data_IF_511962290706
#
_entry.id   IF_511962290706
#
_cell.length_a   1.000
_cell.length_b   1.000
_cell.length_c   1.000
_cell.angle_alpha   90.00
_cell.angle_beta   90.00
_cell.angle_gamma   90.00
#
_symmetry.space_group_name_H-M   'P 1'
#
loop_
_entity.id
_entity.type
_entity.pdbx_description
1 polymer ?
#
# COMPACT_ATOMS: atom_id res chain seq x y z
N UNK A 1 -15.52 19.32 -17.77
CA UNK A 1 -16.18 20.10 -16.38
C UNK A 1 -16.18 18.68 -15.78
N UNK A 2 -15.30 18.15 -14.61
CA UNK A 2 -15.77 16.81 -14.03
C UNK A 2 -16.41 17.49 -13.03
N UNK A 3 -17.34 16.69 -12.50
CA UNK A 3 -18.38 17.48 -11.40
C UNK A 3 -17.40 17.13 -10.06
N UNK A 4 -17.46 18.31 -9.26
CA UNK A 4 -16.85 18.14 -8.00
C UNK A 4 -17.73 16.84 -6.90
N UNK A 5 -16.83 16.07 -6.80
CA UNK A 5 -17.55 14.54 -6.14
C UNK A 5 -18.00 15.17 -5.19
N UNK A 6 -19.04 14.24 -4.60
CA UNK A 6 -19.42 14.63 -3.42
C UNK A 6 -18.70 14.21 -2.68
N UNK A 7 -18.84 14.46 -1.13
CA UNK A 7 -18.38 13.51 -0.28
C UNK A 7 -18.69 12.37 0.09
N UNK A 8 -17.84 11.40 0.65
CA UNK A 8 -17.98 9.40 0.58
C UNK A 8 -17.27 9.47 1.87
N UNK A 9 -17.46 8.30 2.52
CA UNK A 9 -17.05 7.80 3.66
C UNK A 9 -15.98 6.62 3.11
N UNK A 10 -14.81 6.76 4.17
CA UNK A 10 -13.65 5.71 3.64
C UNK A 10 -13.42 5.15 4.88
N UNK A 11 -13.50 3.48 4.82
CA UNK A 11 -12.87 3.02 5.68
C UNK A 11 -11.74 1.72 5.47
N UNK A 12 -11.04 1.90 6.84
CA UNK A 12 -9.55 1.23 6.29
C UNK A 12 -9.81 0.20 7.48
N UNK A 13 -9.93 -0.76 6.79
CA UNK A 13 -10.06 -2.15 8.12
C UNK A 13 -8.43 -2.74 8.16
N UNK A 14 -8.18 -2.38 9.43
CA UNK A 14 -7.33 -3.37 10.38
C UNK A 14 -6.87 -4.86 10.80
N UNK A 15 -6.14 -5.39 10.26
CA UNK A 15 -5.85 -6.62 9.92
C UNK A 15 -5.00 -7.40 11.09
N UNK A 16 -5.09 -8.88 11.55
CA UNK A 16 -3.67 -9.40 12.06
C UNK A 16 -3.61 -11.03 11.45
N UNK A 17 -3.36 -10.43 10.19
CA UNK A 17 -3.71 -12.02 9.37
C UNK A 17 -2.49 -13.13 9.67
N UNK A 18 -3.06 -14.09 9.76
CA UNK A 18 -2.08 -15.44 10.34
C UNK A 18 -1.59 -16.23 9.23
N UNK A 19 -1.33 -17.54 9.54
CA UNK A 19 -0.63 -18.14 8.64
C UNK A 19 -1.91 -19.25 7.79
N UNK A 20 -3.12 -19.29 8.16
CA UNK A 20 -4.05 -19.89 7.03
C UNK A 20 -5.33 -18.91 6.37
N UNK A 21 -5.53 -18.99 5.30
CA UNK A 21 -6.32 -18.20 4.63
C UNK A 21 -7.93 -17.88 4.76
N UNK A 22 -8.53 -18.97 5.56
CA UNK A 22 -9.73 -19.03 5.67
C UNK A 22 -10.19 -18.36 7.18
N UNK A 23 -9.83 -18.67 8.26
CA UNK A 23 -9.61 -17.70 9.14
C UNK A 23 -9.39 -16.29 8.86
N UNK A 24 -8.69 -15.75 7.98
CA UNK A 24 -8.19 -14.23 7.47
C UNK A 24 -9.42 -13.59 7.01
N UNK A 25 -9.57 -14.42 6.09
CA UNK A 25 -10.91 -14.43 5.28
C UNK A 25 -12.28 -13.72 5.80
N UNK A 26 -12.56 -14.58 6.85
CA UNK A 26 -13.81 -14.67 7.43
C UNK A 26 -13.43 -13.23 8.33
N UNK A 27 -12.20 -13.13 9.32
CA UNK A 27 -12.11 -11.68 10.11
C UNK A 27 -12.21 -10.82 8.99
N UNK A 28 -11.69 -10.62 8.12
CA UNK A 28 -11.15 -9.60 6.38
C UNK A 28 -13.33 -9.15 6.88
N UNK A 29 -13.62 -10.82 6.07
CA UNK A 29 -15.64 -9.89 5.42
C UNK A 29 -16.10 -9.53 6.35
N UNK A 30 -16.18 -9.79 7.78
CA UNK A 30 -16.96 -9.46 9.20
C UNK A 30 -16.68 -8.32 8.95
N UNK A 31 -15.12 -7.45 9.04
CA UNK A 31 -14.83 -6.26 9.39
C UNK A 31 -15.50 -4.79 8.48
N UNK A 32 -15.08 -5.89 6.79
CA UNK A 32 -15.85 -5.17 5.53
C UNK A 32 -17.57 -5.18 5.99
N UNK A 33 -17.78 -6.35 5.99
CA UNK A 33 -19.73 -5.93 6.14
C UNK A 33 -19.47 -4.69 7.91
N UNK A 34 -19.43 -4.65 8.52
CA UNK A 34 -19.27 -3.51 9.64
C UNK A 34 -19.07 -2.41 9.21
N UNK A 35 -17.83 -2.32 8.64
CA UNK A 35 -17.48 -0.82 7.89
C UNK A 35 -18.32 -0.08 6.87
N UNK A 36 -19.15 -1.42 6.20
CA UNK A 36 -20.51 -0.95 5.38
C UNK A 36 -21.51 -0.42 6.25
N UNK A 37 -22.07 -1.28 6.83
CA UNK A 37 -23.15 -0.89 8.41
C UNK A 37 -22.42 0.60 8.57
N UNK A 38 -21.35 0.64 9.01
CA UNK A 38 -21.15 2.28 8.97
C UNK A 38 -21.34 3.27 8.44
N UNK A 39 -21.69 2.79 7.32
CA UNK A 39 -21.70 3.84 6.17
C UNK A 39 -20.15 4.00 4.86
N UNK A 40 -19.66 2.86 5.19
CA UNK A 40 -18.58 3.24 4.04
C UNK A 40 -19.09 2.94 2.85
N UNK A 41 -18.22 4.17 1.74
CA UNK A 41 -18.45 3.94 0.28
C UNK A 41 -17.40 3.29 -0.06
N UNK A 42 -16.69 3.34 0.41
CA UNK A 42 -15.10 2.82 -0.41
C UNK A 42 -14.09 1.64 0.79
N UNK A 43 -13.85 0.88 0.85
CA UNK A 43 -13.44 -0.29 1.92
C UNK A 43 -11.69 -0.49 1.36
N UNK A 44 -10.39 -0.31 2.24
CA UNK A 44 -9.51 -0.97 2.35
C UNK A 44 -9.15 -1.61 2.94
N UNK A 45 -8.50 -3.19 2.52
CA UNK A 45 -7.78 -4.20 3.51
C UNK A 45 -6.22 -4.08 3.21
N UNK A 46 -5.39 -4.55 4.09
CA UNK A 46 -3.87 -4.41 4.51
C UNK A 46 -3.67 -5.02 3.09
N UNK A 47 -2.18 -5.07 2.98
CA UNK A 47 -1.33 -5.95 2.58
C UNK A 47 -1.57 -7.14 3.27
N UNK A 48 -1.03 -8.54 2.53
CA UNK A 48 -1.51 -9.61 2.89
C UNK A 48 -2.41 -10.20 3.50
N UNK A 49 -3.44 -9.65 2.84
CA UNK A 49 -5.06 -10.04 3.29
C UNK A 49 -5.52 -11.49 3.87
N UNK A 50 -4.63 -12.14 2.68
CA UNK A 50 -5.26 -13.16 2.80
C UNK A 50 -4.03 -14.24 3.71
N UNK A 51 -3.15 -14.19 3.16
CA UNK A 51 -2.21 -14.93 4.74
C UNK A 51 -0.90 -14.03 4.74
N UNK A 52 -0.09 -14.02 5.85
CA UNK A 52 1.28 -13.63 6.34
C UNK A 52 1.99 -14.50 6.65
N UNK A 53 2.89 -15.09 5.81
CA UNK A 53 4.00 -16.37 6.05
C UNK A 53 4.90 -15.92 5.68
N UNK A 54 6.05 -16.08 6.73
CA UNK A 54 7.56 -15.67 6.22
C UNK A 54 8.35 -16.76 5.81
N UNK A 55 8.03 -18.05 6.38
CA UNK A 55 8.39 -19.23 5.55
C UNK A 55 7.73 -19.55 4.39
N UNK A 56 8.68 -19.73 3.21
CA UNK A 56 8.38 -20.10 1.73
C UNK A 56 7.26 -21.23 1.77
N UNK A 57 8.19 -22.62 2.56
CA UNK A 57 7.40 -23.71 2.28
C UNK A 57 5.71 -23.38 2.88
N UNK A 58 5.35 -22.78 4.15
CA UNK A 58 4.07 -22.63 4.28
C UNK A 58 3.16 -21.53 3.76
N UNK A 59 4.07 -20.64 3.06
CA UNK A 59 3.39 -19.66 1.69
C UNK A 59 3.27 -20.55 0.79
N UNK A 60 4.30 -21.21 -0.18
CA UNK A 60 3.42 -21.60 -1.05
C UNK A 60 2.55 -22.99 -0.81
N UNK A 61 2.74 -23.39 0.30
CA UNK A 61 1.60 -24.77 0.68
C UNK A 61 0.04 -24.56 0.43
N UNK A 62 0.30 -22.68 1.01
CA UNK A 62 -1.63 -21.76 1.33
C UNK A 62 -1.39 -21.43 -0.18
N UNK A 63 -0.75 -20.50 -0.82
CA UNK A 63 -1.21 -19.87 -1.93
C UNK A 63 -1.33 -20.53 -3.41
N UNK A 64 -2.57 -20.14 -4.25
CA UNK A 64 -3.49 -20.88 -5.43
C UNK A 64 -2.64 -20.04 -6.46
N UNK A 65 -2.79 -19.59 -7.83
CA UNK A 65 -3.43 -18.85 -9.05
C UNK A 65 -4.59 -18.01 -8.48
N UNK A 66 -4.37 -16.80 -9.44
CA UNK A 66 -5.21 -15.68 -8.99
C UNK A 66 -6.67 -15.93 -9.46
N UNK A 67 -7.01 -17.03 -10.40
CA UNK A 67 -8.38 -17.84 -10.90
C UNK A 67 -9.33 -18.51 -9.70
N UNK A 68 -7.98 -19.24 -8.91
CA UNK A 68 -8.49 -20.25 -7.92
C UNK A 68 -8.33 -19.87 -6.93
N UNK A 69 -8.09 -18.33 -6.56
CA UNK A 69 -8.06 -17.73 -5.29
C UNK A 69 -9.59 -17.56 -4.66
N UNK A 70 -9.92 -18.31 -3.17
CA UNK A 70 -10.99 -18.42 -2.66
C UNK A 70 -11.77 -17.17 -2.23
N UNK A 71 -10.25 -16.35 -1.49
CA UNK A 71 -10.14 -15.02 -0.77
C UNK A 71 -10.69 -13.61 -1.77
N UNK A 72 -10.00 -13.94 -3.29
CA UNK A 72 -10.76 -13.18 -4.16
C UNK A 72 -11.77 -13.04 -4.77
N UNK A 73 -12.46 -14.79 -4.93
CA UNK A 73 -13.77 -14.69 -5.21
C UNK A 73 -14.62 -14.21 -4.17
N UNK A 74 -14.46 -14.52 -3.18
CA UNK A 74 -15.65 -14.22 -1.96
C UNK A 74 -15.37 -12.61 -1.91
N UNK A 75 -14.47 -11.86 -1.93
CA UNK A 75 -14.14 -10.26 -2.33
C UNK A 75 -14.60 -9.78 -3.17
N UNK A 76 -15.06 -9.97 -4.14
CA UNK A 76 -15.90 -10.21 -5.54
C UNK A 76 -17.06 -9.90 -4.63
N UNK A 77 -17.82 -11.32 -4.63
CA UNK A 77 -18.75 -11.20 -4.09
C UNK A 77 -19.18 -10.41 -2.84
N UNK A 78 -18.46 -10.22 -1.96
CA UNK A 78 -19.10 -9.38 -0.85
C UNK A 78 -19.28 -7.84 -1.32
N UNK A 79 -18.07 -7.35 -2.24
CA UNK A 79 -18.45 -5.69 -3.10
C UNK A 79 -19.65 -6.02 -3.61
N UNK A 80 -19.96 -6.92 -4.41
CA UNK A 80 -21.27 -7.11 -5.09
C UNK A 80 -22.24 -6.90 -4.14
N UNK A 81 -22.21 -7.92 -2.85
CA UNK A 81 -24.06 -7.66 -2.08
C UNK A 81 -23.90 -6.49 -1.55
N UNK A 82 -22.89 -5.85 -0.35
CA UNK A 82 -22.39 -4.77 -0.27
C UNK A 82 -22.95 -3.36 -0.92
N UNK A 83 -22.55 -3.49 -2.20
CA UNK A 83 -22.59 -2.51 -3.25
C UNK A 83 -21.42 -1.12 -2.68
N UNK A 84 -20.25 -1.72 -2.77
CA UNK A 84 -19.34 -0.59 -1.81
C UNK A 84 -18.06 -1.09 -2.94
N UNK A 85 -16.79 -0.19 -3.28
CA UNK A 85 -15.81 0.28 -3.83
C UNK A 85 -14.99 -0.96 -2.92
N UNK A 86 -14.44 -1.93 -3.11
CA UNK A 86 -13.71 -2.71 -2.01
C UNK A 86 -11.83 -2.50 -2.90
N UNK A 87 -11.08 -2.16 -2.00
CA UNK A 87 -9.52 -2.32 -2.27
C UNK A 87 -9.06 -2.93 -1.51
N UNK A 88 -8.71 -4.39 -2.00
CA UNK A 88 -8.06 -5.33 -1.35
C UNK A 88 -6.34 -5.31 -1.77
N UNK A 89 -5.86 -4.60 -0.46
CA UNK A 89 -5.02 -4.41 -0.77
C UNK A 89 -3.78 -4.66 -0.98
N UNK A 90 -3.59 -5.97 -0.31
CA UNK A 90 -3.10 -7.16 -1.47
C UNK A 90 -3.14 -8.42 -0.99
N UNK A 91 -3.32 -9.62 -1.90
CA UNK A 91 -3.10 -11.61 -2.02
C UNK A 91 -2.07 -11.74 -2.42
N UNK A 92 -1.44 -12.78 -1.50
CA UNK A 92 -0.10 -13.85 -2.01
C UNK A 92 -0.98 -14.09 -2.89
N UNK A 93 -0.34 -14.56 -4.29
CA UNK A 93 -1.02 -15.21 -5.21
C UNK A 93 0.18 -16.10 -5.91
N UNK A 94 0.10 -17.56 -6.43
CA UNK A 94 1.01 -18.38 -6.97
C UNK A 94 0.98 -17.88 -8.52
N UNK A 95 2.48 -17.39 -9.03
CA UNK A 95 2.50 -16.76 -10.62
C UNK A 95 3.27 -18.07 -11.11
N UNK A 96 4.02 -18.67 -10.31
CA UNK A 96 4.90 -19.69 -10.96
C UNK A 96 5.38 -21.01 -9.78
N UNK A 97 5.88 -22.22 -9.78
CA UNK A 97 6.16 -23.17 -9.01
C UNK A 97 6.97 -22.54 -8.02
N UNK A 98 8.23 -21.59 -8.29
CA UNK A 98 8.68 -20.98 -7.09
C UNK A 98 8.66 -19.28 -6.92
N UNK A 99 7.85 -18.52 -7.75
CA UNK A 99 7.21 -17.20 -7.31
C UNK A 99 5.77 -17.38 -7.07
N UNK A 100 5.75 -15.99 -6.12
CA UNK A 100 4.33 -15.72 -6.07
C UNK A 100 4.19 -13.84 -6.42
N UNK A 101 3.06 -12.86 -6.62
CA UNK A 101 2.82 -12.21 -6.55
C UNK A 101 2.28 -11.26 -5.17
N UNK A 102 2.59 -10.49 -4.90
CA UNK A 102 2.17 -9.06 -3.63
C UNK A 102 1.22 -8.55 -4.70
N UNK A 103 -0.04 -8.50 -4.94
CA UNK A 103 -1.21 -8.15 -6.16
C UNK A 103 -2.18 -7.63 -5.19
N UNK A 104 -2.57 -6.38 -5.19
CA UNK A 104 -3.54 -5.46 -4.89
C UNK A 104 -4.99 -5.73 -6.22
N UNK A 105 -6.14 -5.61 -5.64
CA UNK A 105 -6.87 -5.54 -6.51
C UNK A 105 -8.09 -4.43 -5.82
N UNK A 106 -8.66 -3.32 -6.88
CA UNK A 106 -9.98 -2.29 -6.72
C UNK A 106 -10.87 -3.21 -7.22
N UNK A 107 -12.00 -3.80 -6.67
CA UNK A 107 -13.08 -4.25 -6.78
C UNK A 107 -14.55 -3.14 -7.05
N UNK A 108 -15.07 -3.05 -7.61
CA UNK A 108 -16.26 -2.05 -8.42
C UNK A 108 -17.46 -2.69 -7.42
N UNK A 109 -18.74 -1.54 -6.95
CA UNK A 109 -19.90 -2.50 -6.72
C UNK A 109 -20.88 -3.21 -7.51
N UNK A 110 -20.38 -3.76 -9.11
CA UNK A 110 -20.72 -5.03 -9.03
C UNK A 110 -20.31 -5.89 -9.22
N UNK A 111 -18.94 -6.51 -8.32
CA UNK A 111 -17.84 -7.27 -8.17
C UNK A 111 -16.53 -7.78 -9.05
N UNK A 112 -16.75 -6.66 -10.26
CA UNK A 112 -15.90 -6.19 -11.19
C UNK A 112 -14.57 -5.83 -10.74
N UNK A 113 -13.66 -6.49 -11.16
CA UNK A 113 -12.00 -6.16 -10.72
C UNK A 113 -11.79 -4.71 -11.89
N UNK A 114 -11.70 -3.66 -11.33
CA UNK A 114 -11.63 -2.75 -12.42
C UNK A 114 -9.78 -2.23 -12.57
N UNK A 115 -9.12 -2.65 -11.35
CA UNK A 115 -7.79 -2.68 -11.30
C UNK A 115 -6.77 -3.89 -10.65
N UNK A 116 -5.38 -4.12 -10.91
CA UNK A 116 -4.38 -4.98 -10.32
C UNK A 116 -3.26 -3.97 -10.59
N UNK A 117 -2.79 -4.64 -9.28
CA UNK A 117 -1.50 -3.66 -8.95
C UNK A 117 -0.44 -4.72 -8.29
N UNK A 118 0.95 -5.48 -9.21
CA UNK A 118 1.92 -5.98 -8.45
C UNK A 118 2.83 -4.79 -7.65
N UNK A 119 3.26 -5.31 -6.75
CA UNK A 119 3.97 -4.49 -5.75
C UNK A 119 5.55 -4.21 -6.41
N UNK A 120 5.89 -2.90 -6.53
CA UNK A 120 7.37 -2.72 -7.46
C UNK A 120 8.63 -3.06 -6.48
N UNK A 121 8.47 -3.01 -5.05
CA UNK A 121 10.00 -2.67 -4.26
C UNK A 121 9.76 -3.45 -3.54
N UNK A 122 10.57 -4.49 -3.19
CA UNK A 122 10.74 -5.74 -2.70
C UNK A 122 11.32 -5.56 -1.65
N UNK A 123 11.07 -6.38 -0.27
CA UNK A 123 11.44 -5.67 1.02
C UNK A 123 12.72 -6.26 1.48
N UNK A 124 13.35 -6.16 0.97
CA UNK A 124 14.78 -6.45 1.06
C UNK A 124 15.95 -5.89 2.07
N UNK A 125 15.39 -5.83 3.63
CA UNK A 125 16.28 -5.66 4.56
C UNK A 125 16.80 -6.27 5.42
N UNK A 126 17.79 -5.17 6.13
CA UNK A 126 18.67 -6.28 7.46
C UNK A 126 18.00 -4.61 8.39
N UNK A 127 17.35 -5.42 9.26
CA UNK A 127 17.17 -4.38 10.45
C UNK A 127 17.92 -4.53 12.31
N UNK A 128 18.07 -3.71 12.74
CA UNK A 128 18.65 -3.67 13.90
C UNK A 128 17.71 -4.81 14.83
N UNK A 129 18.62 -5.94 15.61
CA UNK A 129 18.06 -6.71 16.45
C UNK A 129 18.32 -8.14 15.40
N UNK A 130 18.88 -8.07 14.39
CA UNK A 130 18.99 -9.44 13.68
C UNK A 130 17.97 -9.68 12.75
N UNK A 131 16.84 -8.97 12.91
CA UNK A 131 15.75 -9.25 11.79
C UNK A 131 16.19 -8.67 10.19
N UNK A 132 15.87 -9.61 9.54
CA UNK A 132 16.43 -10.31 7.79
C UNK A 132 14.97 -10.54 7.06
N UNK A 133 14.77 -9.42 5.87
CA UNK A 133 13.62 -9.84 5.21
C UNK A 133 14.58 -9.90 3.91
N UNK A 134 13.98 -10.76 3.03
CA UNK A 134 13.88 -10.84 1.57
C UNK A 134 13.18 -11.50 0.44
N UNK A 135 11.84 -10.47 1.12
CA UNK A 135 10.64 -10.76 -0.06
C UNK A 135 10.52 -11.37 -1.44
N UNK A 136 12.21 -10.65 -1.89
CA UNK A 136 12.23 -10.49 -3.64
C UNK A 136 12.93 -12.77 -3.96
N UNK A 137 12.93 -13.02 -2.53
CA UNK A 137 13.46 -14.34 -2.81
C UNK A 137 12.16 -15.20 -3.13
N UNK A 138 11.03 -14.50 -2.46
CA UNK A 138 9.37 -15.59 -2.47
C UNK A 138 8.37 -14.77 -3.75
N UNK A 139 8.63 -13.87 -3.57
CA UNK A 139 7.81 -12.23 -4.40
C UNK A 139 8.88 -12.02 -6.06
N UNK A 140 7.97 -11.95 -7.33
CA UNK A 140 8.48 -11.32 -8.29
C UNK A 140 8.01 -9.91 -7.96
N UNK A 141 9.02 -9.33 -8.84
CA UNK A 141 8.66 -7.07 -8.64
C UNK A 141 7.53 -7.28 -9.74
N UNK A 142 6.39 -6.07 -9.60
CA UNK A 142 5.64 -5.33 -10.53
C UNK A 142 7.01 -4.31 -11.29
N UNK A 143 6.37 -4.20 -11.98
CA UNK A 143 7.01 -3.40 -12.97
C UNK A 143 5.88 -2.10 -13.90
N UNK A 144 4.91 -1.77 -13.10
CA UNK A 144 3.90 -1.23 -13.78
C UNK A 144 3.02 0.00 -12.81
N UNK A 145 3.14 0.97 -12.59
CA UNK A 145 2.60 1.95 -12.16
C UNK A 145 0.91 1.72 -12.54
N UNK A 146 0.51 2.07 -11.75
CA UNK A 146 -1.52 2.25 -11.96
C UNK A 146 -1.79 2.95 -11.10
N UNK A 147 -3.10 4.01 -12.01
CA UNK A 147 -3.65 5.19 -11.57
C UNK A 147 -5.62 4.23 -11.80
N UNK A 148 -6.25 4.25 -11.27
CA UNK A 148 -7.95 4.40 -11.66
C UNK A 148 -8.87 4.95 -10.73
N UNK A 149 -9.91 4.80 -11.89
CA UNK A 149 -10.87 5.81 -11.47
C UNK A 149 -11.75 4.99 -10.56
N UNK A 150 -12.22 6.20 -9.28
CA UNK A 150 -13.25 6.10 -8.47
C UNK A 150 -14.58 6.99 -8.79
N UNK A 151 -15.46 7.21 -7.93
CA UNK A 151 -16.36 7.97 -8.69
C UNK A 151 -16.20 9.26 -8.16
N UNK A 152 -15.18 9.47 -7.49
CA UNK A 152 -14.93 10.82 -6.24
C UNK A 152 -13.51 11.25 -7.01
N UNK A 153 -12.56 10.66 -8.18
CA UNK A 153 -11.52 10.95 -8.14
C UNK A 153 -10.37 9.85 -8.23
N UNK A 154 -9.22 10.30 -8.89
CA UNK A 154 -8.52 8.90 -9.28
C UNK A 154 -7.65 8.24 -7.78
N UNK A 155 -7.51 7.36 -7.97
CA UNK A 155 -6.78 6.20 -7.10
C UNK A 155 -5.51 6.34 -7.75
N UNK A 156 -4.28 6.32 -7.08
CA UNK A 156 -2.77 6.03 -7.30
C UNK A 156 -2.56 4.66 -6.59
N UNK A 157 -2.17 3.93 -7.22
CA UNK A 157 -1.76 2.07 -6.12
C UNK A 157 -0.69 1.88 -6.16
N UNK A 158 -0.35 1.80 -4.50
CA UNK A 158 1.06 1.01 -4.14
C UNK A 158 0.69 0.15 -3.15
N UNK A 159 2.21 -0.37 -2.39
CA UNK A 159 1.77 -1.58 -1.24
C UNK A 159 3.09 -1.56 -0.24
N UNK A 160 2.75 -0.98 0.95
CA UNK A 160 3.91 -0.78 1.97
C UNK A 160 5.22 -0.37 1.93
N UNK A 161 6.00 -1.13 1.07
CA UNK A 161 7.86 -0.80 0.71
C UNK A 161 7.47 0.24 0.06
N UNK A 162 6.50 0.35 -0.99
CA UNK A 162 6.82 1.27 -2.14
C UNK A 162 6.71 2.25 -1.43
N UNK A 163 6.20 2.96 -0.31
CA UNK A 163 6.42 3.96 0.37
C UNK A 163 7.82 5.14 0.45
N UNK A 164 8.77 3.97 0.16
CA UNK A 164 10.33 4.46 0.76
C UNK A 164 10.59 5.36 -0.41
N UNK A 165 9.81 5.05 -1.88
CA UNK A 165 10.55 5.19 -2.89
C UNK A 165 9.44 6.82 -3.91
N UNK A 166 9.58 7.82 -3.48
CA UNK A 166 9.07 9.11 -4.10
C UNK A 166 8.72 9.30 -5.45
N UNK A 167 9.55 8.88 -5.88
CA UNK A 167 9.47 8.90 -7.47
C UNK A 167 7.93 8.21 -8.21
N UNK A 168 7.70 7.29 -7.92
CA UNK A 168 6.26 6.61 -7.78
C UNK A 168 5.04 7.50 -7.37
N UNK A 169 5.13 7.86 -6.41
CA UNK A 169 3.83 8.82 -5.90
C UNK A 169 4.13 10.46 -6.62
N UNK A 170 5.22 10.69 -7.09
CA UNK A 170 4.83 11.69 -7.64
C UNK A 170 4.37 11.31 -9.24
N UNK A 171 4.90 10.07 -9.96
CA UNK A 171 4.39 9.37 -11.11
C UNK A 171 2.89 9.78 -10.84
N UNK A 172 2.38 9.00 -9.84
CA UNK A 172 0.83 8.37 -10.07
C UNK A 172 0.02 10.22 -9.53
N UNK A 173 1.05 11.04 -8.77
CA UNK A 173 -0.34 12.21 -8.45
C UNK A 173 -0.05 13.03 -9.91
N UNK A 174 1.29 13.07 -10.98
CA UNK A 174 1.34 13.78 -12.13
C UNK A 174 0.43 12.83 -12.97
N UNK A 175 0.01 11.48 -12.75
CA UNK A 175 -1.25 10.78 -13.81
C UNK A 175 -2.88 11.74 -13.22
N UNK A 176 -2.66 12.43 -12.21
CA UNK A 176 -4.00 13.27 -12.07
C UNK A 176 -4.70 12.02 -10.50
N UNK A 177 -4.10 11.23 -9.92
CA UNK A 177 -4.66 10.73 -8.97
C UNK A 177 -4.91 11.75 -7.65
N UNK A 178 -5.82 11.82 -6.81
CA UNK A 178 -6.54 12.89 -5.73
C UNK A 178 -6.39 11.53 -4.43
N UNK A 179 -6.40 10.49 -4.39
CA UNK A 179 -5.90 9.81 -3.78
C UNK A 179 -4.99 8.63 -4.11
N UNK A 180 -4.35 8.19 -2.95
CA UNK A 180 -3.57 7.08 -2.79
C UNK A 180 -2.98 5.76 -1.75
N UNK A 181 -3.51 4.92 -2.23
CA UNK A 181 -3.67 3.72 -1.32
C UNK A 181 -2.16 3.38 -0.83
N UNK A 182 -2.04 2.83 0.47
CA UNK A 182 -0.75 2.41 0.66
C UNK A 182 -1.25 1.26 1.81
N UNK A 183 -1.95 0.44 1.50
CA UNK A 183 -1.94 -1.17 2.04
C UNK A 183 -0.19 -1.96 2.54
N UNK A 184 -0.26 -1.86 4.24
CA UNK A 184 0.78 -2.20 4.36
C UNK A 184 1.20 -3.58 5.32
N UNK A 185 2.37 -3.94 5.97
CA UNK A 185 2.46 -4.97 6.63
C UNK A 185 3.60 -4.64 7.37
N UNK A 186 4.00 -3.36 7.61
CA UNK A 186 5.37 -2.74 8.24
C UNK A 186 5.81 -3.15 9.34
N UNK A 187 6.49 -3.00 9.42
CA UNK A 187 7.50 -3.80 10.85
C UNK A 187 6.92 -2.82 12.11
N UNK A 188 6.76 -3.26 12.98
CA UNK A 188 7.15 -2.34 14.11
C UNK A 188 8.03 -1.55 14.31
N UNK A 189 9.49 -1.81 14.18
CA UNK A 189 10.31 -1.16 14.11
C UNK A 189 10.81 -0.09 13.24
N UNK A 190 10.51 0.06 12.44
CA UNK A 190 10.62 0.85 10.89
C UNK A 190 8.91 1.85 10.98
N UNK A 191 7.89 1.05 11.41
CA UNK A 191 6.78 1.65 12.12
C UNK A 191 7.06 2.96 12.89
N UNK A 192 7.37 2.62 14.09
CA UNK A 192 7.77 3.69 15.24
C UNK A 192 8.35 4.85 14.49
N UNK A 193 9.49 4.92 13.81
CA UNK A 193 10.29 5.82 13.28
C UNK A 193 9.41 6.49 12.16
N UNK A 194 9.50 5.46 10.98
CA UNK A 194 8.89 6.25 9.73
C UNK A 194 7.64 6.12 9.69
N UNK A 195 6.66 5.39 9.85
CA UNK A 195 5.12 5.65 8.82
C UNK A 195 4.73 6.83 9.02
N UNK A 196 4.38 7.35 10.32
CA UNK A 196 3.40 8.53 9.94
C UNK A 196 4.41 9.91 9.56
N UNK A 197 5.43 10.39 9.66
CA UNK A 197 6.63 10.77 8.63
C UNK A 197 5.99 11.12 6.92
N UNK A 198 6.60 9.62 6.68
CA UNK A 198 6.62 8.91 4.86
C UNK A 198 4.96 9.43 4.72
N UNK A 199 4.15 8.69 5.32
CA UNK A 199 2.31 8.95 4.58
C UNK A 199 2.53 10.41 4.78
N UNK A 200 2.87 11.10 5.83
CA UNK A 200 2.32 12.43 5.91
C UNK A 200 2.97 13.56 4.55
N UNK A 201 4.41 12.79 4.55
CA UNK A 201 5.32 13.47 3.06
C UNK A 201 4.70 12.75 1.96
N UNK A 202 3.82 11.79 1.95
CA UNK A 202 3.50 11.58 0.09
C UNK A 202 2.72 12.07 -0.01
N UNK A 203 1.41 12.35 1.06
CA UNK A 203 0.12 13.31 1.37
C UNK A 203 0.84 15.07 0.92
N UNK A 204 1.16 15.74 1.55
CA UNK A 204 1.87 16.84 1.04
C UNK A 204 2.85 16.78 0.08
N UNK A 205 3.59 16.47 -0.35
CA UNK A 205 4.10 16.52 -1.75
C UNK A 205 3.53 16.33 -3.18
N UNK A 206 2.36 15.14 -2.85
CA UNK A 206 1.66 15.45 -4.04
C UNK A 206 0.30 15.71 -3.71
N UNK A 207 -0.16 16.57 -2.76
CA UNK A 207 -1.50 17.28 -2.71
C UNK A 207 -2.69 16.39 -2.79
N UNK A 208 -2.51 15.14 -1.90
CA UNK A 208 -3.16 13.83 -2.61
C UNK A 208 -3.62 13.52 -0.75
N UNK A 209 -4.81 12.76 -0.60
CA UNK A 209 -5.23 12.29 0.29
C UNK A 209 -4.48 10.76 0.29
N UNK A 210 -3.55 10.38 1.58
CA UNK A 210 -3.09 9.04 1.86
C UNK A 210 -4.32 8.36 2.44
N UNK A 211 -4.49 6.66 1.90
CA UNK A 211 -5.31 5.64 2.68
C UNK A 211 -4.35 4.72 3.02
N UNK A 212 -4.11 4.26 3.89
CA UNK A 212 -3.06 3.11 4.64
C UNK A 212 -3.62 2.48 5.43
N UNK A 213 -4.66 1.24 4.82
CA UNK A 213 -4.83 0.11 5.77
C UNK A 213 -3.69 -0.61 6.45
N UNK A 214 -3.53 -1.17 7.47
CA UNK A 214 -2.11 -1.95 7.87
C UNK A 214 -2.61 -3.11 8.45
N UNK A 215 -1.93 -4.47 8.98
CA UNK A 215 -1.52 -5.45 9.93
C UNK A 215 -0.81 -4.50 10.73
N UNK A 216 -1.34 -5.18 12.07
CA UNK A 216 -1.43 -4.71 13.50
C UNK A 216 -1.12 -6.41 14.27
N UNK A 217 0.07 -5.87 15.25
CA UNK A 217 -0.15 -6.21 16.38
C UNK A 217 1.30 -7.70 16.16
N UNK A 218 0.92 -8.46 16.97
CA UNK A 218 1.78 -9.97 17.18
C UNK A 218 1.36 -11.11 16.38
N UNK A 219 1.69 -11.40 15.20
CA UNK A 219 1.54 -12.36 14.24
C UNK A 219 1.69 -13.46 14.99
N UNK A 220 0.92 -14.86 14.64
CA UNK A 220 1.49 -16.07 14.57
C UNK A 220 2.85 -16.57 14.70
N UNK A 221 3.73 -16.34 13.52
CA UNK A 221 4.68 -16.78 13.01
C UNK A 221 5.69 -15.64 14.06
N UNK A 222 5.73 -15.01 15.09
CA UNK A 222 5.93 -13.92 16.15
C UNK A 222 6.75 -12.84 15.62
N UNK A 223 6.25 -12.30 14.20
CA UNK A 223 6.39 -11.01 13.68
C UNK A 223 5.54 -9.94 14.38
N UNK A 224 6.27 -9.03 14.73
CA UNK A 224 4.91 -7.47 15.25
C UNK A 224 5.47 -6.77 14.10
N UNK A 225 3.76 -6.32 13.88
CA UNK A 225 3.58 -5.29 12.93
C UNK A 225 2.91 -3.82 13.13
N UNK A 226 2.99 -2.80 13.19
CA UNK A 226 2.92 -1.71 13.49
C UNK A 226 1.85 -1.42 13.30
N UNK A 227 0.18 -1.46 12.89
CA UNK A 227 -0.61 -1.39 13.13
C UNK A 227 -0.84 0.13 12.45
N UNK A 228 -1.57 1.01 12.77
CA UNK A 228 -1.48 2.28 12.73
C UNK A 228 -2.10 2.68 11.48
N UNK A 229 -3.41 2.01 10.77
CA UNK A 229 -3.91 2.40 9.76
C UNK A 229 -4.31 3.60 9.89
N UNK A 230 -4.29 4.46 9.08
CA UNK A 230 -4.26 5.90 9.15
C UNK A 230 -4.95 6.47 7.88
N UNK A 231 -5.84 7.98 7.47
CA UNK A 231 -6.08 8.69 6.42
C UNK A 231 -5.34 9.66 6.94
N UNK A 232 -4.62 10.20 5.98
CA UNK A 232 -4.35 11.49 5.75
C UNK A 232 -5.08 12.47 4.61
N UNK A 233 -5.02 14.04 4.91
CA UNK A 233 -5.42 14.78 4.13
C UNK A 233 -4.41 15.23 3.33
N UNK A 234 -4.39 16.29 1.90
CA UNK A 234 -3.80 16.94 1.41
C UNK A 234 -2.84 17.54 1.85
N UNK A 235 -3.49 18.26 2.99
CA UNK A 235 -2.04 19.23 4.27
C UNK A 235 -1.06 18.67 5.23
N UNK A 236 -1.23 16.91 4.81
CA UNK A 236 -1.01 16.40 6.03
C UNK A 236 -1.29 15.83 7.35
N UNK A 237 -2.28 16.59 7.06
CA UNK A 237 -3.70 16.37 8.83
C UNK A 237 -4.10 14.84 8.28
N UNK A 238 -3.90 14.14 9.83
CA UNK A 238 -4.21 12.95 10.36
C UNK A 238 -5.97 12.99 10.34
N UNK A 239 -6.94 12.41 9.23
CA UNK A 239 -7.66 12.60 9.65
C UNK A 239 -8.82 11.18 10.82
N UNK A 240 -7.94 10.01 10.21
CA UNK A 240 -8.44 9.00 11.88
C UNK A 240 -7.02 8.10 11.28
N UNK A 241 -7.04 7.57 13.13
CA UNK A 241 -6.09 6.55 13.02
C UNK A 241 -6.29 5.58 13.67
N UNK A 242 -5.93 4.06 13.67
CA UNK A 242 -6.36 3.24 14.35
C UNK A 242 -5.20 2.73 15.67
N UNK A 243 -4.91 1.58 16.28
CA UNK A 243 -4.20 1.52 17.68
C UNK A 243 -3.18 0.73 16.35
N UNK A 244 -3.44 -0.89 17.43
CA UNK A 244 -2.26 -2.28 17.17
C UNK A 244 -3.74 -3.47 16.54
N UNK A 245 -4.56 -3.38 17.62
CA UNK A 245 -5.52 -3.90 17.12
C UNK A 245 -6.44 -4.19 16.15
N UNK A 246 -7.00 -5.19 15.91
CA UNK A 246 -7.90 -5.58 14.55
C UNK A 246 -8.48 -4.64 14.91
N UNK A 247 -9.59 -3.98 13.57
CA UNK A 247 -10.89 -3.30 13.70
C UNK A 247 -10.78 -2.41 12.44
N UNK A 248 -11.62 -1.28 12.24
CA UNK A 248 -12.62 -0.38 11.18
C UNK A 248 -11.48 1.42 11.67
N UNK A 249 -10.86 1.76 11.01
CA UNK A 249 -10.78 2.83 10.74
C UNK A 249 -11.61 3.96 10.03
N UNK A 250 -12.26 4.99 10.00
CA UNK A 250 -13.18 5.54 9.89
C UNK A 250 -13.39 6.97 9.18
N UNK A 251 -13.54 7.76 8.09
CA UNK A 251 -13.24 9.25 7.72
C UNK A 251 -14.09 9.73 6.73
N UNK A 252 -14.33 10.56 6.48
CA UNK A 252 -15.19 11.37 5.56
C UNK A 252 -14.40 12.24 4.98
N UNK A 253 -14.29 12.23 3.71
CA UNK A 253 -13.11 12.65 2.66
C UNK A 253 -14.28 13.31 2.16
N UNK A 254 -13.55 15.00 1.50
CA UNK A 254 -14.28 16.37 0.76
C UNK A 254 -13.23 15.93 -0.60
N UNK A 255 -13.50 15.63 -1.67
CA UNK A 255 -12.29 15.76 -2.76
C UNK A 255 -11.54 17.01 -2.99
N UNK A 256 -12.57 17.89 -2.67
CA UNK A 256 -12.31 19.47 -3.07
C UNK A 256 -11.49 19.78 -2.34
N UNK A 257 -10.76 19.21 -1.25
CA UNK A 257 -9.69 19.59 -0.65
C UNK A 257 -7.88 19.54 -1.70
N UNK A 258 -8.30 18.43 -2.14
CA UNK A 258 -7.05 18.23 -3.12
C UNK A 258 -6.95 19.60 -3.86
N UNK A 259 -7.92 19.81 -4.76
CA UNK A 259 -7.61 21.17 -5.51
C UNK A 259 -7.71 22.05 -4.72
N UNK A 260 -8.17 22.67 -3.40
CA UNK A 260 -7.84 23.83 -2.47
C UNK A 260 -6.15 23.29 -2.35
N UNK A 261 -5.55 22.55 -1.41
CA UNK A 261 -4.56 21.72 -1.29
C UNK A 261 -3.07 22.53 -2.57
N UNK A 262 -3.72 22.23 -3.56
CA UNK A 262 -2.78 22.37 -5.14
C UNK A 262 -3.11 23.33 -5.85
N UNK A 263 -3.75 24.49 -5.51
CA UNK A 263 -4.12 25.80 -5.56
C UNK A 263 -3.50 26.48 -4.47
N UNK A 264 -2.95 25.93 -3.62
CA UNK A 264 -2.26 27.25 -2.63
C UNK A 264 -0.79 26.47 -2.87
N UNK A 265 -0.36 25.71 -2.97
CA UNK A 265 1.17 24.99 -3.08
C UNK A 265 0.74 24.18 -4.57
N UNK A 266 1.03 24.86 -5.63
CA UNK A 266 1.17 23.99 -6.82
C UNK A 266 2.43 22.94 -7.45
N UNK A 267 3.43 22.64 -6.62
CA UNK A 267 4.37 21.90 -6.05
C UNK A 267 4.61 20.90 -7.59
N UNK A 268 3.56 20.57 -8.16
CA UNK A 268 3.47 19.27 -9.36
C UNK A 268 3.63 20.60 -10.64
N UNK A 269 3.31 21.42 -10.43
CA UNK A 269 3.42 22.75 -11.66
C UNK A 269 4.48 23.28 -11.55
N UNK A 270 5.24 23.54 -10.39
CA UNK A 270 6.34 24.29 -10.38
C UNK A 270 7.50 23.15 -10.57
N UNK A 271 7.89 22.06 -10.93
CA UNK A 271 8.54 21.09 -11.12
C UNK A 271 9.65 21.75 -12.19
N UNK A 272 10.78 21.05 -12.02
CA UNK A 272 11.87 21.94 -13.09
C UNK A 272 12.79 20.95 -13.21
N UNK A 273 13.31 20.75 -14.37
CA UNK A 273 14.32 19.60 -14.85
C UNK A 273 16.01 20.43 -14.38
N UNK A 274 17.28 19.39 -14.02
CA UNK A 274 18.28 20.06 -13.34
C UNK A 274 18.98 19.11 -13.80
N UNK A 275 20.30 19.48 -13.95
CA UNK A 275 21.23 19.03 -14.07
C UNK A 275 21.92 18.48 -12.46
N UNK A 276 22.99 17.53 -13.01
CA UNK A 276 23.46 17.16 -11.79
C UNK A 276 24.51 17.24 -11.91
N UNK A 277 25.49 17.87 -11.08
CA UNK A 277 27.18 17.73 -11.38
C UNK A 277 27.84 17.26 -10.64
N UNK A 278 28.26 16.25 -10.74
CA UNK A 278 29.35 15.59 -9.82
C UNK A 278 30.96 16.02 -9.80
N UNK A 279 30.99 15.61 -8.41
CA UNK A 279 32.33 16.13 -8.39
C UNK A 279 33.56 15.13 -9.66
N UNK A 280 34.57 15.49 -9.68
CA UNK A 280 35.30 14.81 -10.73
C UNK A 280 36.20 13.49 -9.27
N UNK A 281 36.17 12.47 -9.98
CA UNK A 281 36.51 11.04 -9.58
C UNK A 281 38.46 12.09 -9.42
N UNK A 282 38.81 12.05 -7.89
CA UNK A 282 40.17 12.41 -8.19
C UNK A 282 40.96 10.84 -9.04
N UNK A 283 41.76 11.02 -10.19
CA UNK A 283 42.46 9.62 -10.59
C UNK A 283 43.18 9.29 -9.25
N UNK A 284 43.01 8.08 -9.03
CA UNK A 284 43.38 6.75 -8.71
C UNK A 284 44.71 7.29 -8.34
N UNK A 285 45.92 7.35 -7.09
CA UNK A 285 46.85 7.83 -7.07
C UNK A 285 47.48 6.76 -7.97
N UNK A 286 48.22 6.91 -8.70
CA UNK A 286 49.50 6.17 -9.37
C UNK A 286 50.11 5.48 -8.63
N UNK A 287 50.23 4.20 -8.36
CA UNK A 287 50.94 3.40 -7.85
C UNK A 287 52.55 3.79 -8.16
N UNK A 288 53.25 4.26 -7.69
CA UNK A 288 55.01 4.13 -8.01
C UNK A 288 55.16 2.98 -8.53
N UNK A 289 55.90 2.20 -9.73
CA UNK A 289 55.84 1.50 -9.86
C UNK A 289 57.25 1.26 -8.91
N UNK A 290 57.07 0.41 -8.05
CA UNK A 290 59.05 0.06 -7.12
C UNK A 290 59.80 -0.29 -8.08
N UNK A 291 60.94 0.57 -8.47
CA UNK A 291 61.91 -0.15 -8.86
C UNK A 291 62.39 -1.23 -7.87
N UNK A 292 62.59 -2.38 -8.43
CA UNK A 292 63.77 -3.65 -8.06
C UNK A 292 65.01 -2.89 -8.39
N UNK A 293 65.60 -3.43 -7.19
CA UNK A 293 67.25 -2.98 -7.30
C UNK A 293 67.80 -4.06 -6.66
#
# INVERSE_FOLDING_TARGET
MTSQGSTFNVALVQLRSGLTSAPNLEIACKLIAEAKAAGADYVQTPEMTNILALKRELLFAAIVPEEQDPSLATFRELARRLAIHLHVGSLALKISPDKAANRSFLIDPSGDIVARYDKIHMFDVDLAGGESYRESRNYRPGEIAVVTDLPWGRLGLSICYDLRFPALYRALAEAGSSFIAIPAAFTKQTGEAHWHVLMRARAIENGCFVFAAAQGGRHEHGRDTFGHSLVVDPWGRILAEGGTEPGIVMAKIDPAEVAKARARIPSLQHGRRFELVQPMAEPAPLHAAGGER
#
